data_IF_716931497801
#
_entry.id   IF_716931497801
#
_cell.length_a   1.000
_cell.length_b   1.000
_cell.length_c   1.000
_cell.angle_alpha   90.00
_cell.angle_beta   90.00
_cell.angle_gamma   90.00
#
_symmetry.space_group_name_H-M   'P 1'
#
loop_
_entity.id
_entity.type
_entity.pdbx_description
1 polymer ?
#
# COMPACT_ATOMS: atom_id res chain seq x y z
N UNK A 1 -6.25 -33.62 1.40
CA UNK A 1 -5.52 -32.20 2.20
C UNK A 1 -6.11 -31.88 2.89
N UNK A 2 -4.88 -31.70 4.18
CA UNK A 2 -5.30 -32.37 5.58
C UNK A 2 -6.39 -31.28 5.81
N UNK A 3 -7.17 -31.18 6.76
CA UNK A 3 -8.26 -30.36 7.41
C UNK A 3 -7.27 -29.11 8.01
N UNK A 4 -6.42 -29.09 8.76
CA UNK A 4 -5.95 -28.99 9.73
C UNK A 4 -4.79 -27.44 8.86
N UNK A 5 -4.19 -28.23 7.45
CA UNK A 5 -3.46 -27.06 6.73
C UNK A 5 -4.55 -26.27 6.25
N UNK A 6 -5.54 -26.67 5.65
CA UNK A 6 -6.87 -26.11 5.14
C UNK A 6 -7.14 -24.77 5.88
N UNK A 7 -7.48 -25.31 7.21
CA UNK A 7 -7.59 -23.81 7.92
C UNK A 7 -6.71 -22.95 8.49
N UNK A 8 -5.68 -23.38 8.44
CA UNK A 8 -4.37 -22.37 8.63
C UNK A 8 -4.31 -21.55 7.56
N UNK A 9 -4.26 -22.26 6.74
CA UNK A 9 -3.96 -21.50 4.70
C UNK A 9 -5.48 -20.42 5.18
N UNK A 10 -6.32 -20.52 5.55
CA UNK A 10 -7.53 -20.39 5.38
C UNK A 10 -7.47 -18.52 6.29
N UNK A 11 -7.16 -18.98 7.70
CA UNK A 11 -6.64 -17.73 8.52
C UNK A 11 -5.73 -16.88 7.58
N UNK A 12 -4.67 -17.32 7.54
CA UNK A 12 -3.20 -16.42 6.35
C UNK A 12 -4.01 -15.31 5.73
N UNK A 13 -4.72 -16.03 4.85
CA UNK A 13 -5.36 -15.59 3.26
C UNK A 13 -6.49 -14.58 4.45
N UNK A 14 -7.26 -14.63 5.19
CA UNK A 14 -8.08 -13.94 5.71
C UNK A 14 -7.46 -12.71 6.37
N UNK A 15 -6.45 -12.93 7.18
CA UNK A 15 -5.65 -11.69 7.62
C UNK A 15 -4.49 -10.52 6.66
N UNK A 16 -5.01 -11.32 5.40
CA UNK A 16 -4.51 -10.16 4.51
C UNK A 16 -5.43 -9.33 4.03
N UNK A 17 -6.65 -10.33 3.46
CA UNK A 17 -8.03 -10.06 2.84
C UNK A 17 -8.96 -8.85 3.44
N UNK A 18 -9.45 -9.03 4.94
CA UNK A 18 -10.07 -8.46 6.09
C UNK A 18 -9.75 -7.15 5.94
N UNK A 19 -8.47 -6.62 6.42
CA UNK A 19 -8.28 -5.22 6.35
C UNK A 19 -8.30 -4.42 5.12
N UNK A 20 -7.96 -5.05 3.88
CA UNK A 20 -7.66 -4.76 2.36
C UNK A 20 -9.50 -4.52 1.85
N UNK A 21 -10.25 -5.23 2.58
CA UNK A 21 -11.59 -5.19 2.23
C UNK A 21 -12.10 -4.20 2.39
N UNK A 22 -12.18 -4.20 4.45
CA UNK A 22 -12.21 -2.80 5.31
C UNK A 22 -11.99 -1.64 4.65
N UNK A 23 -10.89 -1.45 4.34
CA UNK A 23 -10.32 -0.40 3.66
C UNK A 23 -10.67 0.22 2.47
N UNK A 24 -10.74 -0.49 1.84
CA UNK A 24 -11.94 -0.63 0.11
C UNK A 24 -13.14 0.22 0.39
N UNK A 25 -13.95 -0.49 1.43
CA UNK A 25 -15.31 0.29 1.77
C UNK A 25 -15.19 1.28 2.69
N UNK A 26 -13.95 1.38 3.26
CA UNK A 26 -13.89 3.21 3.79
C UNK A 26 -13.36 3.92 2.60
N UNK A 27 -13.15 3.50 1.60
CA UNK A 27 -12.91 4.38 0.59
C UNK A 27 -13.91 4.66 -0.26
N UNK A 28 -14.89 3.88 -0.47
CA UNK A 28 -16.05 3.81 -1.34
C UNK A 28 -16.65 4.54 -0.34
N UNK A 29 -17.15 4.51 1.04
CA UNK A 29 -17.86 5.70 1.85
C UNK A 29 -17.79 7.14 1.63
N UNK A 30 -16.31 7.14 0.99
CA UNK A 30 -15.46 8.34 0.56
C UNK A 30 -15.86 9.05 -0.66
N UNK A 31 -16.23 8.20 -1.69
CA UNK A 31 -16.62 8.58 -2.77
C UNK A 31 -15.01 8.39 -3.69
N UNK A 32 -14.81 7.53 -2.65
CA UNK A 32 -12.91 7.17 -3.54
C UNK A 32 -12.99 5.66 -4.12
N UNK A 33 -13.11 5.36 -5.34
CA UNK A 33 -13.19 4.48 -6.10
C UNK A 33 -12.18 4.16 -7.22
N UNK A 34 -12.15 2.92 -8.30
CA UNK A 34 -11.55 2.64 -9.56
C UNK A 34 -11.72 3.86 -10.25
N UNK A 35 -10.76 4.69 -10.85
CA UNK A 35 -11.48 5.57 -11.72
C UNK A 35 -11.95 6.44 -11.33
N UNK A 36 -12.48 7.03 -10.10
CA UNK A 36 -13.35 8.25 -9.61
C UNK A 36 -12.40 8.83 -9.90
N UNK A 37 -13.53 10.47 -10.02
CA UNK A 37 -13.00 11.59 -9.96
C UNK A 37 -12.30 12.33 -8.79
N UNK A 38 -12.72 11.44 -7.44
CA UNK A 38 -12.32 11.73 -5.89
C UNK A 38 -11.16 10.59 -5.83
N UNK A 39 -9.58 11.71 -5.77
CA UNK A 39 -8.32 10.41 -5.66
C UNK A 39 -8.75 10.58 -4.13
N UNK A 40 -7.78 9.59 -3.22
CA UNK A 40 -7.09 9.75 -2.10
C UNK A 40 -5.95 10.42 -1.84
N UNK A 41 -5.72 11.07 -2.87
CA UNK A 41 -4.58 12.21 -3.13
C UNK A 41 -4.73 13.18 -3.05
N UNK A 42 -4.74 13.84 -1.43
CA UNK A 42 -4.92 15.62 -1.36
C UNK A 42 -3.68 16.32 -1.24
N UNK A 43 -3.75 17.16 -1.50
CA UNK A 43 -2.05 18.14 -0.94
C UNK A 43 -0.88 17.94 -1.52
N UNK A 44 0.06 17.73 -1.00
CA UNK A 44 0.98 17.00 -1.38
C UNK A 44 1.02 15.46 -2.26
N UNK A 45 0.43 14.70 -1.67
CA UNK A 45 -0.17 13.66 -2.20
C UNK A 45 -0.12 13.39 -4.09
N UNK A 46 -0.77 14.57 -4.72
CA UNK A 46 -1.34 14.75 -5.68
C UNK A 46 0.10 15.51 -6.11
N UNK A 47 0.63 16.38 -6.14
CA UNK A 47 1.41 17.45 -6.18
C UNK A 47 3.26 16.60 -6.25
N UNK A 48 3.46 15.51 -5.10
CA UNK A 48 4.26 15.09 -5.14
C UNK A 48 4.69 13.86 -5.15
N UNK A 49 3.63 12.66 -4.85
CA UNK A 49 3.24 11.41 -4.86
C UNK A 49 3.69 10.92 -6.49
N UNK A 50 2.40 11.55 -7.52
CA UNK A 50 2.09 11.43 -8.86
C UNK A 50 2.93 11.55 -9.40
N UNK A 51 3.71 12.58 -9.18
CA UNK A 51 5.09 12.59 -10.11
C UNK A 51 6.26 12.01 -9.67
N UNK A 52 6.61 11.81 -8.50
CA UNK A 52 7.76 10.05 -8.18
C UNK A 52 7.29 9.65 -8.66
N UNK A 53 6.13 8.50 -8.18
CA UNK A 53 5.50 7.50 -8.87
C UNK A 53 5.20 7.63 -10.45
N UNK A 54 4.95 8.27 -11.27
CA UNK A 54 5.08 8.35 -12.92
C UNK A 54 6.41 8.74 -13.24
N UNK A 55 7.56 9.29 -12.45
CA UNK A 55 9.02 9.23 -12.30
C UNK A 55 9.77 8.11 -12.47
N UNK A 56 9.38 7.34 -11.10
CA UNK A 56 9.73 5.75 -10.96
C UNK A 56 9.34 4.69 -12.24
N UNK A 57 7.98 5.19 -12.84
CA UNK A 57 7.35 4.26 -13.71
C UNK A 57 8.24 4.51 -14.90
N UNK A 58 8.57 5.78 -15.26
CA UNK A 58 9.37 6.31 -16.72
C UNK A 58 10.98 5.39 -16.43
N UNK A 59 11.61 5.64 -15.50
CA UNK A 59 13.05 4.90 -15.42
C UNK A 59 12.82 3.37 -15.15
N UNK A 60 11.63 2.72 -14.76
CA UNK A 60 11.44 1.10 -15.26
C UNK A 60 11.55 0.78 -16.42
N UNK A 61 10.67 1.88 -17.44
CA UNK A 61 10.75 1.81 -18.70
C UNK A 61 11.94 2.50 -19.34
N UNK A 62 12.68 2.70 -19.10
CA UNK A 62 14.03 3.15 -19.08
C UNK A 62 14.00 4.48 -20.14
N UNK A 63 12.90 5.51 -19.57
CA UNK A 63 12.99 6.44 -20.87
C UNK A 63 13.16 7.50 -19.09
N UNK A 64 13.49 7.62 -18.50
CA UNK A 64 14.08 8.22 -17.40
C UNK A 64 15.49 7.75 -17.04
N UNK A 65 16.29 9.31 -15.86
CA UNK A 65 17.28 8.37 -15.33
C UNK A 65 17.17 8.39 -14.44
N UNK A 66 17.29 7.36 -13.36
CA UNK A 66 18.01 6.29 -12.20
C UNK A 66 18.44 8.09 -11.13
N UNK A 67 19.41 8.55 -11.60
CA UNK A 67 20.33 9.70 -11.38
C UNK A 67 20.14 10.75 -10.96
N UNK A 68 19.22 11.36 -12.12
CA UNK A 68 18.84 12.72 -12.19
C UNK A 68 17.56 12.86 -12.24
N UNK A 69 16.85 13.98 -12.23
CA UNK A 69 15.50 14.39 -12.59
C UNK A 69 15.44 15.62 -12.85
N UNK A 70 14.88 16.22 -13.73
CA UNK A 70 14.31 18.04 -14.03
C UNK A 70 12.54 17.95 -13.18
N UNK A 71 12.24 16.67 -12.61
CA UNK A 71 10.18 16.75 -12.22
C UNK A 71 10.58 17.41 -10.99
N UNK A 72 11.69 17.77 -10.11
CA UNK A 72 11.18 18.53 -8.83
C UNK A 72 12.66 19.82 -9.16
N UNK A 73 12.05 20.98 -9.18
CA UNK A 73 12.82 22.08 -8.52
C UNK A 73 13.84 22.32 -9.82
N UNK A 74 15.07 22.34 -9.20
CA UNK A 74 16.32 22.92 -10.63
C UNK A 74 16.84 21.83 -10.97
N UNK A 75 16.28 20.28 -10.64
CA UNK A 75 17.05 18.81 -11.17
C UNK A 75 17.36 18.82 -9.67
N UNK A 76 17.03 17.26 -8.96
CA UNK A 76 17.36 16.35 -8.52
C UNK A 76 18.03 15.28 -8.65
N UNK A 77 18.85 14.32 -7.49
CA UNK A 77 18.89 13.05 -7.61
C UNK A 77 18.08 12.35 -7.12
N UNK A 78 17.63 11.64 -8.31
CA UNK A 78 16.07 10.71 -7.63
C UNK A 78 15.94 9.82 -7.28
N UNK A 79 17.46 9.17 -7.20
CA UNK A 79 18.01 7.83 -6.45
C UNK A 79 17.88 8.07 -4.69
N UNK A 80 18.67 9.53 -4.79
CA UNK A 80 18.04 10.14 -2.90
C UNK A 80 16.65 10.33 -2.63
N UNK A 81 16.09 10.89 -3.57
CA UNK A 81 14.35 10.88 -3.52
C UNK A 81 13.53 10.20 -3.71
N UNK A 82 13.82 9.01 -4.22
CA UNK A 82 13.20 7.25 -4.28
C UNK A 82 13.60 6.43 -3.13
N UNK A 83 14.72 6.99 -2.26
CA UNK A 83 14.92 6.61 -1.04
C UNK A 83 14.05 6.77 0.36
N UNK A 84 13.69 8.18 -0.13
CA UNK A 84 12.65 8.67 0.82
C UNK A 84 11.36 8.45 0.59
N UNK A 85 10.98 8.78 -0.72
CA UNK A 85 9.17 8.38 -1.15
C UNK A 85 9.19 7.47 -1.06
N UNK A 86 10.02 6.73 -2.35
CA UNK A 86 9.32 5.30 -3.18
C UNK A 86 9.83 4.23 -2.55
N UNK A 87 10.87 4.24 -1.07
CA UNK A 87 11.14 3.16 0.10
C UNK A 87 10.25 2.09 -0.13
N UNK A 88 8.96 1.78 -0.75
CA UNK A 88 8.08 0.65 -0.46
C UNK A 88 7.99 -0.14 -1.35
N UNK A 89 8.29 -1.80 -0.96
CA UNK A 89 8.38 -2.77 -1.24
C UNK A 89 6.83 -2.54 -2.39
N UNK A 90 6.25 -1.84 -2.80
CA UNK A 90 5.21 -1.84 -3.35
C UNK A 90 5.15 -0.59 -4.67
N UNK A 91 5.89 -0.58 -4.64
CA UNK A 91 6.51 0.82 -5.38
C UNK A 91 6.75 0.54 -6.59
N UNK A 92 7.68 -0.68 -7.12
CA UNK A 92 7.41 -1.33 -8.39
C UNK A 92 6.16 -1.48 -8.89
N UNK A 93 5.12 -1.64 -8.53
CA UNK A 93 3.95 -1.89 -9.49
C UNK A 93 3.57 -0.93 -10.03
N UNK A 94 3.75 0.42 -9.97
CA UNK A 94 3.45 1.59 -10.99
C UNK A 94 4.45 0.98 -12.24
N UNK A 95 4.88 0.61 -12.76
CA UNK A 95 5.31 -0.44 -13.62
C UNK A 95 4.11 -0.54 -14.82
N UNK A 96 3.25 -1.28 -14.29
CA UNK A 96 2.22 -1.65 -14.62
C UNK A 96 0.54 -0.55 -15.11
N UNK A 97 1.15 0.65 -14.78
CA UNK A 97 0.04 2.04 -14.76
C UNK A 97 0.89 3.34 -15.71
N UNK A 98 -0.05 3.09 -16.46
CA UNK A 98 0.12 4.79 -16.79
C UNK A 98 0.31 5.56 -16.37
N UNK A 99 1.05 6.79 -16.97
CA UNK A 99 0.90 8.29 -16.22
C UNK A 99 -0.40 9.07 -15.97
N UNK A 100 -1.20 8.60 -16.75
CA UNK A 100 -2.98 9.58 -16.36
C UNK A 100 -3.14 8.08 -15.50
N UNK A 101 -3.51 6.73 -15.31
CA UNK A 101 -3.55 5.81 -14.07
C UNK A 101 -3.15 5.79 -13.05
N UNK A 102 -2.32 6.95 -12.69
CA UNK A 102 -1.21 6.69 -11.56
C UNK A 102 -1.95 6.98 -10.33
N UNK A 103 -3.41 7.74 -10.29
CA UNK A 103 -4.35 7.72 -8.77
C UNK A 103 -4.31 6.41 -8.02
N UNK A 104 -5.11 5.72 -9.65
CA UNK A 104 -5.22 4.20 -9.23
C UNK A 104 -4.38 3.08 -9.20
N UNK A 105 -2.83 3.56 -9.35
CA UNK A 105 -2.11 2.77 -8.96
C UNK A 105 -1.66 3.28 -7.44
N UNK A 106 -1.94 4.74 -6.69
CA UNK A 106 -1.78 4.68 -5.74
C UNK A 106 -3.00 3.76 -4.47
N UNK A 107 -3.96 3.95 -5.00
CA UNK A 107 -5.21 3.07 -4.68
C UNK A 107 -4.96 1.53 -4.29
N UNK A 108 -4.46 1.16 -5.32
CA UNK A 108 -4.59 -0.50 -5.34
C UNK A 108 -2.99 -0.34 -4.33
N UNK A 109 -2.15 0.27 -4.26
CA UNK A 109 -0.75 -0.32 -3.66
C UNK A 109 -1.33 0.04 -2.20
N UNK A 110 -1.98 0.73 -1.79
CA UNK A 110 -2.59 1.17 -0.60
C UNK A 110 -3.38 -0.09 0.22
N UNK A 111 -4.32 -0.17 -0.76
CA UNK A 111 -4.87 -1.37 -0.51
C UNK A 111 -4.30 -2.60 0.04
N UNK A 112 -3.45 -2.68 -0.72
CA UNK A 112 -2.19 -4.18 -0.76
C UNK A 112 -1.59 -3.29 0.81
N UNK A 113 -1.14 -3.07 0.97
CA UNK A 113 -0.58 -2.14 2.00
C UNK A 113 -1.01 -2.73 3.33
N UNK A 114 -2.60 -2.38 3.59
CA UNK A 114 -3.29 -2.59 4.41
C UNK A 114 -3.39 -4.06 4.83
N UNK A 115 -3.49 -4.64 3.90
CA UNK A 115 -3.72 -6.39 3.22
C UNK A 115 -1.87 -7.06 3.98
N UNK A 116 -1.13 -6.22 3.54
CA UNK A 116 0.11 -6.90 4.06
C UNK A 116 0.56 -6.41 5.52
N UNK A 117 0.26 -5.36 6.13
CA UNK A 117 0.08 -5.03 7.28
C UNK A 117 -0.81 -6.12 8.77
N UNK A 118 -1.85 -6.74 8.27
CA UNK A 118 -2.62 -7.51 8.81
C UNK A 118 -2.23 -8.91 8.67
N UNK A 119 -1.50 -8.66 7.60
CA UNK A 119 -1.08 -10.32 7.17
C UNK A 119 0.08 -10.58 7.51
N UNK A 120 1.48 -9.85 8.13
CA UNK A 120 2.23 -9.29 8.85
C UNK A 120 2.44 -9.34 10.60
N UNK A 121 1.53 -9.23 10.90
CA UNK A 121 0.98 -8.96 12.10
C UNK A 121 0.14 -10.22 12.50
N UNK A 122 -0.49 -10.62 12.31
CA UNK A 122 -0.97 -12.39 11.98
C UNK A 122 0.61 -12.74 12.09
N UNK A 123 0.97 -13.11 11.09
CA UNK A 123 2.10 -14.20 11.22
C UNK A 123 2.82 -14.21 12.49
N UNK A 124 3.08 -12.93 13.02
CA UNK A 124 4.04 -12.35 13.90
C UNK A 124 3.73 -12.53 15.08
N UNK A 125 2.41 -12.52 15.26
CA UNK A 125 1.31 -13.02 16.35
C UNK A 125 1.22 -14.43 17.42
N UNK A 126 0.93 -15.08 15.45
CA UNK A 126 0.44 -16.45 15.67
C UNK A 126 2.00 -17.11 15.69
N UNK A 127 3.42 -16.65 15.14
CA UNK A 127 4.55 -17.02 15.92
C UNK A 127 5.18 -16.81 17.40
N UNK A 128 4.77 -15.78 17.90
CA UNK A 128 5.46 -15.64 19.16
C UNK A 128 4.33 -16.63 20.27
N UNK A 129 2.65 -16.50 19.52
CA UNK A 129 1.98 -16.81 20.81
C UNK A 129 1.24 -18.30 20.45
N UNK A 130 1.81 -19.27 20.62
CA UNK A 130 1.30 -20.04 19.81
C UNK A 130 -0.12 -20.72 20.62
N UNK A 131 -0.22 -20.11 22.24
CA UNK A 131 -1.28 -20.54 22.89
C UNK A 131 -2.87 -19.76 22.77
N UNK A 132 -2.39 -18.65 21.73
CA UNK A 132 -3.58 -17.83 21.44
C UNK A 132 -4.40 -18.02 20.49
N UNK A 133 -5.97 -18.38 20.41
CA UNK A 133 -6.30 -18.98 19.59
C UNK A 133 -6.24 -18.20 18.51
N UNK A 134 -6.88 -18.61 17.04
CA UNK A 134 -6.12 -17.88 15.85
C UNK A 134 -7.24 -16.91 16.22
N UNK A 135 -8.41 -16.99 15.83
CA UNK A 135 -9.32 -15.87 15.91
C UNK A 135 -9.45 -14.62 16.19
N UNK A 136 -8.89 -15.24 17.55
CA UNK A 136 -8.38 -13.60 18.56
C UNK A 136 -7.05 -13.27 17.79
N UNK A 137 -6.01 -13.75 16.98
CA UNK A 137 -4.92 -13.52 16.69
C UNK A 137 -5.16 -12.92 15.58
N UNK A 138 -6.30 -13.55 14.36
CA UNK A 138 -7.00 -12.70 13.45
C UNK A 138 -7.38 -11.13 13.71
N UNK A 139 -8.44 -11.35 15.31
CA UNK A 139 -9.09 -9.86 15.29
C UNK A 139 -7.65 -8.83 15.73
N UNK A 140 -6.79 -9.36 16.18
CA UNK A 140 -5.70 -8.15 17.08
C UNK A 140 -4.97 -7.56 15.68
N UNK A 141 -4.88 -8.72 14.63
CA UNK A 141 -3.85 -7.85 13.68
C UNK A 141 -4.70 -7.21 12.19
N UNK A 142 -6.03 -7.64 12.55
CA UNK A 142 -6.79 -6.53 11.62
C UNK A 142 -6.75 -5.56 12.42
N UNK A 143 -7.55 -5.04 13.49
CA UNK A 143 -7.30 -4.35 14.42
C UNK A 143 -6.39 -3.48 14.12
N UNK A 144 -4.80 -3.92 14.39
CA UNK A 144 -3.61 -3.23 14.27
C UNK A 144 -3.23 -2.86 12.91
N UNK A 145 -4.08 -3.63 11.84
CA UNK A 145 -3.64 -3.02 10.60
C UNK A 145 -4.49 -1.69 10.60
N UNK A 146 -5.83 -1.80 10.54
CA UNK A 146 -6.53 -0.35 10.69
C UNK A 146 -6.66 0.83 12.12
N UNK A 147 -5.45 0.45 12.67
CA UNK A 147 -5.85 1.17 13.77
C UNK A 147 -5.27 2.75 13.13
N UNK A 148 -5.72 3.94 14.29
CA UNK A 148 -5.60 5.32 13.90
C UNK A 148 -3.90 5.85 12.70
N UNK A 149 -3.31 5.33 13.81
CA UNK A 149 -1.56 5.63 13.41
C UNK A 149 -1.59 5.36 11.99
N UNK A 150 -1.77 3.88 11.74
CA UNK A 150 -1.87 3.24 10.15
C UNK A 150 -2.51 3.90 9.21
N UNK A 151 -3.61 4.83 8.94
CA UNK A 151 -4.29 5.09 8.48
C UNK A 151 -4.08 6.56 8.10
N UNK A 152 -3.54 7.39 9.36
CA UNK A 152 -3.28 8.92 9.26
C UNK A 152 -2.01 8.30 8.49
N UNK A 153 -0.60 7.91 8.87
CA UNK A 153 0.66 7.44 7.82
C UNK A 153 0.46 7.49 6.58
N UNK A 154 -0.68 6.87 6.01
CA UNK A 154 -1.06 7.08 4.61
C UNK A 154 -2.15 8.04 4.20
N UNK A 155 -2.74 8.81 4.77
CA UNK A 155 -3.26 10.10 4.48
C UNK A 155 -2.66 11.41 4.79
N UNK A 156 -1.71 11.23 5.36
CA UNK A 156 -0.69 12.55 6.10
C UNK A 156 0.17 12.56 4.53
N UNK A 157 0.65 11.50 4.23
CA UNK A 157 1.55 11.34 3.03
C UNK A 157 0.58 12.07 1.46
N UNK A 158 -1.16 12.56 1.93
CA UNK A 158 -1.96 12.79 1.36
C UNK A 158 -2.14 14.08 1.91
#
# INVERSE_FOLDING_TARGET
MNKTKLKTSLFIVSSFLIPAIMMFFIYLSQGIYWNSDTSPLLGDGYHQYVIFDTTLRNILHGTDSLFYSFQSGLGINFYALSSYYLGSFFSPLVYFFNAQSMPNAVYLITLLKFGAIGLSTYISLHGMFSKIPRSLVLTLSTSFALMSFAISQIEIKT
#
